data_IF_203674349006
#
_entry.id   IF_203674349006
#
_cell.length_a   1.000
_cell.length_b   1.000
_cell.length_c   1.000
_cell.angle_alpha   90.00
_cell.angle_beta   90.00
_cell.angle_gamma   90.00
#
_symmetry.space_group_name_H-M   'P 1'
#
loop_
_entity.id
_entity.type
_entity.pdbx_description
1 polymer ?
#
# COMPACT_ATOMS: atom_id res chain seq x y z
N UNK A 1 -6.16 13.19 -28.08
CA UNK A 1 -6.03 13.32 -26.34
C UNK A 1 -4.67 12.12 -26.59
N UNK A 2 -3.45 12.14 -25.75
CA UNK A 2 -3.03 10.98 -25.39
C UNK A 2 -3.41 9.87 -24.74
N UNK A 3 -3.13 8.63 -25.65
CA UNK A 3 -4.05 7.52 -25.28
C UNK A 3 -3.30 6.89 -24.09
N UNK A 4 -3.81 7.12 -22.74
CA UNK A 4 -3.50 6.73 -21.30
C UNK A 4 -2.46 5.06 -21.56
N UNK A 5 -1.46 5.11 -20.75
CA UNK A 5 -1.12 4.00 -20.90
C UNK A 5 -2.16 3.48 -19.63
N UNK A 6 -1.39 1.71 -19.83
CA UNK A 6 -2.64 0.58 -19.06
C UNK A 6 -1.35 0.45 -17.77
N UNK A 7 -2.00 0.20 -16.42
CA UNK A 7 -1.05 0.08 -15.63
C UNK A 7 -2.02 -1.21 -14.74
N UNK A 8 -1.11 -2.28 -13.72
CA UNK A 8 -2.05 -3.22 -12.66
C UNK A 8 -2.08 -1.89 -11.57
N UNK A 9 -3.08 -2.01 -10.77
CA UNK A 9 -2.47 -1.78 -9.15
C UNK A 9 -3.11 -2.75 -8.66
N UNK A 10 -2.24 -3.38 -7.78
CA UNK A 10 -2.56 -4.58 -6.59
C UNK A 10 -2.86 -3.95 -5.23
N UNK A 11 -4.41 -3.89 -4.98
CA UNK A 11 -4.81 -3.32 -3.96
C UNK A 11 -5.07 -4.23 -2.82
N UNK A 12 -4.41 -4.12 -1.89
CA UNK A 12 -4.22 -5.28 -0.64
C UNK A 12 -4.94 -4.59 0.91
N UNK A 13 -6.19 -4.94 0.86
CA UNK A 13 -7.13 -4.06 1.91
C UNK A 13 -7.95 -5.07 2.79
N UNK A 14 -8.62 -4.45 3.98
CA UNK A 14 -9.68 -5.18 4.66
C UNK A 14 -10.67 -4.38 5.11
N UNK A 15 -11.71 -4.49 5.59
CA UNK A 15 -12.99 -3.74 5.73
C UNK A 15 -13.28 -2.74 6.32
N UNK A 16 -12.88 -1.83 5.87
CA UNK A 16 -12.51 -0.11 6.16
C UNK A 16 -13.11 0.72 5.14
N UNK A 17 -14.03 1.19 5.28
CA UNK A 17 -15.35 1.72 3.97
C UNK A 17 -14.29 3.17 3.16
N UNK A 18 -14.87 3.48 4.94
CA UNK A 18 -14.61 5.06 4.84
C UNK A 18 -12.78 5.26 4.87
N UNK A 19 -11.40 4.97 5.34
CA UNK A 19 -10.02 4.77 4.98
C UNK A 19 -9.85 4.47 3.42
N UNK A 20 -10.72 3.37 3.41
CA UNK A 20 -10.58 3.19 1.69
C UNK A 20 -10.72 4.30 0.57
N UNK A 21 -11.97 4.65 0.74
CA UNK A 21 -12.49 5.40 0.21
C UNK A 21 -11.48 7.09 0.09
N UNK A 22 -10.83 7.52 1.06
CA UNK A 22 -9.65 8.42 0.85
C UNK A 22 -8.49 7.85 0.32
N UNK A 23 -8.25 6.45 0.74
CA UNK A 23 -7.45 6.01 -0.31
C UNK A 23 -7.17 6.38 -1.38
N UNK A 24 -8.61 5.42 -2.08
CA UNK A 24 -8.65 5.38 -3.58
C UNK A 24 -8.78 6.96 -4.06
N UNK A 25 -9.58 7.80 -3.32
CA UNK A 25 -9.97 8.75 -4.27
C UNK A 25 -8.47 9.52 -4.37
N UNK A 26 -7.58 9.74 -2.94
CA UNK A 26 -6.86 10.17 -2.98
C UNK A 26 -5.64 10.16 -3.98
N UNK A 27 -5.63 8.98 -4.47
CA UNK A 27 -4.16 7.75 -5.13
C UNK A 27 -5.27 8.22 -6.89
N UNK A 28 -6.55 8.03 -6.97
CA UNK A 28 -7.16 8.27 -8.11
C UNK A 28 -6.74 9.77 -8.85
N UNK A 29 -7.17 10.88 -8.06
CA UNK A 29 -6.81 11.99 -8.14
C UNK A 29 -5.55 12.47 -8.72
N UNK A 30 -4.34 12.13 -7.78
CA UNK A 30 -3.20 12.40 -7.77
C UNK A 30 -2.17 11.89 -8.55
N UNK A 31 -2.35 10.27 -8.57
CA UNK A 31 -1.93 9.91 -9.23
C UNK A 31 -2.42 8.83 -10.30
N UNK A 32 -3.25 7.65 -10.23
CA UNK A 32 -4.17 7.09 -10.73
C UNK A 32 -5.01 7.64 -12.31
N UNK A 33 -5.46 8.74 -12.12
CA UNK A 33 -6.06 9.36 -13.07
C UNK A 33 -4.90 9.27 -14.75
N UNK A 34 -3.85 9.59 -14.48
CA UNK A 34 -2.67 9.38 -15.59
C UNK A 34 -3.04 8.39 -16.42
N UNK A 35 -3.09 7.21 -15.93
CA UNK A 35 -3.61 5.98 -16.34
C UNK A 35 -4.84 5.30 -17.07
N UNK A 36 -4.81 4.26 -17.85
CA UNK A 36 -5.85 3.28 -17.63
C UNK A 36 -5.79 2.03 -16.64
N UNK A 37 -6.44 1.94 -15.60
CA UNK A 37 -6.22 1.06 -14.19
C UNK A 37 -6.99 -0.26 -14.44
N UNK A 38 -6.45 -1.42 -14.36
CA UNK A 38 -7.00 -2.33 -14.41
C UNK A 38 -6.82 -2.67 -12.59
N UNK A 39 -7.55 -2.72 -11.72
CA UNK A 39 -7.42 -2.89 -10.17
C UNK A 39 -7.55 -4.56 -9.86
N UNK A 40 -6.85 -5.02 -9.17
CA UNK A 40 -6.66 -6.57 -8.61
C UNK A 40 -6.76 -6.17 -7.01
N UNK A 41 -7.49 -6.31 -6.46
CA UNK A 41 -8.42 -6.22 -5.20
C UNK A 41 -7.98 -7.30 -4.11
N UNK A 42 -7.62 -7.55 -3.33
CA UNK A 42 -7.82 -8.59 -2.49
C UNK A 42 -8.35 -7.80 -0.68
N UNK A 43 -9.77 -8.20 -0.58
CA UNK A 43 -9.81 -7.43 0.88
C UNK A 43 -10.49 -8.58 1.75
N UNK A 44 -9.26 -8.64 2.67
CA UNK A 44 -9.33 -10.09 3.58
C UNK A 44 -10.55 -9.68 4.93
N UNK A 45 -11.43 -10.46 5.34
CA UNK A 45 -12.52 -10.59 6.07
C UNK A 45 -11.89 -9.59 7.54
N UNK A 46 -11.50 -8.68 7.85
CA UNK A 46 -11.21 -8.01 8.77
C UNK A 46 -11.61 -6.47 8.79
N UNK A 47 -10.83 -5.92 10.08
CA UNK A 47 -11.38 -4.65 9.94
C UNK A 47 -12.73 -4.42 10.64
N UNK A 48 -14.07 -3.64 10.07
CA UNK A 48 -15.34 -3.46 10.32
C UNK A 48 -16.49 -4.29 10.09
N UNK A 49 -16.12 -5.21 9.82
CA UNK A 49 -17.24 -6.84 9.66
C UNK A 49 -18.01 -7.03 10.82
N UNK A 50 -18.36 -6.09 11.55
CA UNK A 50 -19.29 -5.99 12.42
C UNK A 50 -20.46 -5.32 11.46
N UNK A 51 -20.15 -4.41 11.19
CA UNK A 51 -20.96 -3.77 9.91
C UNK A 51 -21.30 -3.28 8.08
N UNK A 52 -20.05 -3.91 7.80
CA UNK A 52 -19.54 -3.86 6.52
C UNK A 52 -19.37 -5.43 6.26
N UNK A 53 -19.37 -5.84 5.02
CA UNK A 53 -18.47 -6.67 4.31
C UNK A 53 -17.79 -6.90 3.39
N UNK A 54 -16.61 -7.90 2.86
CA UNK A 54 -15.82 -7.63 1.89
C UNK A 54 -16.54 -7.17 0.83
N UNK A 55 -17.84 -7.67 0.25
CA UNK A 55 -18.86 -7.12 -0.74
C UNK A 55 -18.54 -5.29 -1.22
N UNK A 56 -19.37 -4.83 -0.16
CA UNK A 56 -19.22 -3.73 0.64
C UNK A 56 -18.52 -3.28 -0.15
N UNK A 57 -17.07 -3.63 -0.05
CA UNK A 57 -15.53 -3.03 -0.53
C UNK A 57 -15.08 -2.71 -1.92
N UNK A 58 -15.73 -4.29 -2.06
CA UNK A 58 -15.80 -3.93 -3.54
C UNK A 58 -16.55 -3.76 -4.61
N UNK A 59 -17.78 -3.16 -4.14
CA UNK A 59 -18.81 -1.91 -4.72
C UNK A 59 -17.89 -0.62 -4.53
N UNK A 60 -17.13 -0.01 -3.45
CA UNK A 60 -16.55 0.85 -3.36
C UNK A 60 -15.50 1.17 -4.04
N UNK A 61 -14.54 -0.24 -4.63
CA UNK A 61 -13.55 -0.36 -5.55
C UNK A 61 -14.23 0.17 -6.99
N UNK A 62 -15.28 -0.37 -7.22
CA UNK A 62 -16.22 -0.44 -8.91
C UNK A 62 -16.37 0.85 -8.94
N UNK A 63 -16.65 1.86 -8.11
CA UNK A 63 -16.83 3.44 -8.42
C UNK A 63 -15.17 3.85 -8.20
N UNK A 64 -14.67 3.31 -8.26
CA UNK A 64 -13.47 4.37 -8.65
C UNK A 64 -13.05 3.55 -10.10
N UNK A 65 -12.79 2.85 -10.29
CA UNK A 65 -12.44 1.93 -11.44
C UNK A 65 -13.07 0.68 -11.91
N UNK A 66 -13.23 1.16 -13.97
CA UNK A 66 -14.13 0.24 -14.39
C UNK A 66 -13.75 -1.04 -14.23
N UNK A 67 -11.97 -1.31 -14.43
CA UNK A 67 -12.00 -3.14 -14.22
C UNK A 67 -11.02 -3.22 -13.25
N UNK A 68 -12.09 -4.18 -12.16
CA UNK A 68 -11.44 -4.62 -10.88
C UNK A 68 -12.00 -6.32 -11.18
N UNK A 69 -10.18 -6.09 -10.99
CA UNK A 69 -10.42 -8.41 -10.54
C UNK A 69 -10.33 -8.42 -8.89
N UNK A 70 -11.20 -9.06 -8.36
CA UNK A 70 -10.68 -9.08 -7.03
C UNK A 70 -10.99 -10.65 -6.43
N UNK A 71 -10.43 -10.99 -5.26
CA UNK A 71 -11.36 -12.54 -4.64
C UNK A 71 -11.42 -11.71 -2.67
N UNK A 72 -11.79 -11.90 -2.22
CA UNK A 72 -12.48 -12.10 -0.93
C UNK A 72 -12.33 -13.60 -0.05
N UNK A 73 -11.15 -13.41 0.62
CA UNK A 73 -11.09 -14.77 1.40
C UNK A 73 -11.88 -15.02 2.46
N UNK A 74 -11.52 -16.38 2.71
CA UNK A 74 -12.65 -16.43 4.03
C UNK A 74 -11.90 -16.23 5.69
N UNK A 75 -10.62 -16.22 5.11
CA UNK A 75 -9.29 -16.52 6.38
C UNK A 75 -8.52 -15.15 5.56
N UNK A 76 -8.34 -14.17 7.01
CA UNK A 76 -6.88 -12.99 6.58
C UNK A 76 -5.82 -13.58 6.73
N UNK A 77 -4.65 -13.16 5.42
CA UNK A 77 -3.76 -13.21 5.36
C UNK A 77 -3.43 -12.38 4.19
N UNK A 78 -2.38 -11.50 5.25
CA UNK A 78 -1.27 -10.56 4.78
C UNK A 78 -0.41 -11.31 3.60
N UNK A 79 0.08 -11.85 3.79
CA UNK A 79 1.28 -12.70 3.08
C UNK A 79 0.62 -13.49 1.42
N UNK A 80 -0.46 -14.28 2.07
CA UNK A 80 -1.10 -15.08 0.87
C UNK A 80 -2.04 -14.05 0.00
N UNK A 81 -2.26 -12.73 0.88
CA UNK A 81 -3.19 -11.40 -0.18
C UNK A 81 -1.82 -10.94 -1.11
N UNK A 82 -1.11 -10.10 -0.91
CA UNK A 82 0.13 -9.78 -1.51
C UNK A 82 0.69 -10.76 -2.68
N UNK A 83 1.09 -12.42 -2.27
CA UNK A 83 1.20 -12.96 -3.15
C UNK A 83 0.28 -13.07 -4.22
N UNK A 84 -1.10 -13.71 -4.08
CA UNK A 84 -2.04 -13.71 -5.09
C UNK A 84 -2.16 -11.87 -5.62
N UNK A 85 -2.30 -11.29 -5.38
CA UNK A 85 -2.37 -9.63 -5.96
C UNK A 85 -1.26 -9.41 -7.10
N UNK A 86 0.01 -9.96 -6.50
CA UNK A 86 1.20 -9.83 -7.73
C UNK A 86 0.83 -10.88 -8.53
N UNK A 87 0.81 -12.35 -7.94
CA UNK A 87 0.44 -13.60 -9.41
C UNK A 87 -0.18 -12.88 -10.46
N UNK A 88 -1.25 -11.62 -10.29
CA UNK A 88 -2.39 -11.31 -11.36
C UNK A 88 -1.40 -9.95 -12.36
N UNK A 89 -0.63 -9.61 -12.54
CA UNK A 89 0.23 -8.88 -13.04
C UNK A 89 0.44 -8.93 -14.10
N UNK A 90 -0.01 -8.93 -14.98
CA UNK A 90 0.22 -8.13 -16.47
C UNK A 90 1.02 -7.20 -16.90
N UNK A 91 1.16 -6.01 -15.90
CA UNK A 91 1.43 -4.79 -16.99
C UNK A 91 3.27 -5.28 -16.69
N UNK A 92 4.33 -4.06 -17.41
CA UNK A 92 5.30 -4.21 -16.86
C UNK A 92 5.66 -3.58 -15.12
N UNK A 93 5.28 -2.82 -15.14
CA UNK A 93 5.30 -1.98 -13.88
C UNK A 93 4.06 -2.36 -13.53
N UNK A 94 3.77 -2.23 -12.23
CA UNK A 94 2.63 -2.46 -11.93
C UNK A 94 3.05 -1.30 -10.34
N UNK A 95 1.46 -0.93 -10.02
CA UNK A 95 1.37 -0.29 -8.35
C UNK A 95 0.63 -1.08 -7.63
N UNK A 96 1.73 -1.07 -6.24
CA UNK A 96 1.10 -1.82 -5.07
C UNK A 96 0.79 -0.70 -3.98
N UNK A 97 -0.53 -0.86 -3.71
CA UNK A 97 -1.37 -0.07 -2.45
C UNK A 97 -2.32 -0.77 -1.34
N UNK A 98 -1.90 -0.29 -0.61
CA UNK A 98 -2.19 -0.82 0.74
C UNK A 98 -4.15 -0.06 1.49
N UNK A 99 -5.01 -0.47 2.14
CA UNK A 99 -6.22 0.22 2.27
C UNK A 99 -5.87 1.77 2.98
N UNK A 100 -4.84 1.55 3.46
CA UNK A 100 -4.90 2.76 4.50
C UNK A 100 -3.80 3.90 4.40
N UNK A 101 -3.27 4.47 3.11
CA UNK A 101 -2.85 5.71 2.78
C UNK A 101 -3.72 6.67 2.09
N UNK A 102 -3.48 8.04 2.84
CA UNK A 102 -3.73 9.00 1.93
C UNK A 102 -2.61 9.81 1.08
N UNK A 103 -2.42 9.98 -0.05
CA UNK A 103 -1.53 10.50 -1.04
C UNK A 103 -1.85 12.50 -0.57
N UNK A 104 -0.67 12.83 -0.57
CA UNK A 104 -0.96 14.46 -0.35
C UNK A 104 -0.33 15.34 -1.68
N UNK A 105 0.80 14.24 -2.31
CA UNK A 105 0.57 15.32 -3.88
C UNK A 105 0.76 14.66 -4.72
N UNK A 106 0.76 15.35 -6.01
CA UNK A 106 0.69 14.73 -7.27
C UNK A 106 1.80 14.11 -7.38
N UNK A 107 1.41 13.20 -7.96
CA UNK A 107 2.88 11.99 -8.71
C UNK A 107 3.25 12.39 -9.90
N UNK A 108 4.26 12.98 -10.76
CA UNK A 108 5.09 13.41 -12.04
C UNK A 108 5.27 11.93 -12.66
N UNK A 109 4.34 11.27 -13.17
CA UNK A 109 4.61 10.22 -13.98
C UNK A 109 5.62 10.22 -14.71
N UNK A 110 6.27 10.96 -15.70
CA UNK A 110 7.41 11.16 -16.53
C UNK A 110 8.48 10.76 -15.55
N UNK A 111 8.68 11.19 -14.47
CA UNK A 111 9.90 10.85 -13.26
C UNK A 111 10.04 9.43 -12.81
N UNK A 112 8.87 9.01 -12.77
CA UNK A 112 8.49 7.67 -12.55
C UNK A 112 9.12 6.86 -13.65
N UNK A 113 8.53 6.87 -14.82
CA UNK A 113 8.88 6.31 -16.04
C UNK A 113 10.54 6.61 -16.55
N UNK A 114 11.37 7.67 -16.28
CA UNK A 114 12.44 7.82 -16.26
C UNK A 114 13.28 7.11 -15.31
N UNK A 115 12.84 6.96 -14.57
CA UNK A 115 14.09 5.76 -13.21
C UNK A 115 13.66 4.42 -13.63
N UNK A 116 12.18 4.17 -14.60
CA UNK A 116 12.58 2.87 -14.59
C UNK A 116 12.93 2.21 -15.78
N UNK A 117 13.69 2.88 -16.50
CA UNK A 117 14.60 2.87 -18.12
C UNK A 117 15.69 2.56 -17.16
N UNK A 118 16.20 2.66 -16.16
CA UNK A 118 17.10 1.97 -15.27
C UNK A 118 16.86 0.55 -14.84
N UNK A 119 17.21 -0.31 -16.10
CA UNK A 119 16.50 -2.13 -15.72
C UNK A 119 16.86 -2.83 -14.08
N UNK A 120 18.09 -1.88 -13.08
CA UNK A 120 18.52 -2.47 -12.09
C UNK A 120 17.42 -1.66 -11.01
N UNK A 121 16.58 -0.71 -11.63
CA UNK A 121 15.95 -0.16 -10.34
C UNK A 121 14.05 -1.01 -10.54
N UNK A 122 13.99 -1.44 -9.82
CA UNK A 122 12.92 -2.80 -9.07
C UNK A 122 11.86 -2.23 -8.65
N UNK A 123 12.20 -0.92 -7.68
CA UNK A 123 10.81 -0.58 -6.85
C UNK A 123 10.94 1.08 -6.81
N UNK A 124 10.19 1.61 -6.97
CA UNK A 124 10.23 2.98 -6.68
C UNK A 124 9.14 3.12 -5.51
N UNK A 125 9.16 3.45 -4.13
CA UNK A 125 8.21 3.66 -2.64
C UNK A 125 7.85 5.00 -2.80
N UNK A 126 6.85 5.57 -2.61
CA UNK A 126 6.28 7.14 -2.38
C UNK A 126 7.06 7.08 -0.54
N UNK A 127 7.50 8.07 -0.28
CA UNK A 127 8.30 8.65 0.65
C UNK A 127 7.33 9.25 1.96
N UNK A 128 6.88 8.65 3.04
CA UNK A 128 6.68 8.73 4.24
C UNK A 128 7.24 9.72 5.04
N UNK A 129 8.76 9.96 4.97
CA UNK A 129 9.29 11.04 5.53
C UNK A 129 10.16 11.65 4.58
N UNK A 130 10.62 12.87 5.13
CA UNK A 130 11.51 13.53 4.23
C UNK A 130 12.78 12.84 3.89
N UNK A 131 13.25 12.90 2.56
CA UNK A 131 14.36 12.30 1.72
C UNK A 131 15.73 12.79 1.99
N UNK A 132 15.65 13.75 2.86
CA UNK A 132 16.63 14.55 3.61
C UNK A 132 18.29 13.80 4.09
N UNK A 133 17.63 12.38 4.66
CA UNK A 133 18.74 11.64 5.72
C UNK A 133 19.38 10.84 3.95
N UNK A 134 19.55 10.96 2.78
CA UNK A 134 19.43 10.28 1.67
C UNK A 134 20.14 10.62 0.53
N UNK A 135 21.21 12.12 0.93
CA UNK A 135 21.86 12.48 -0.28
C UNK A 135 22.53 11.66 -1.42
N UNK A 136 22.22 11.53 -2.30
CA UNK A 136 23.04 10.90 -3.41
C UNK A 136 22.74 11.66 -5.00
N UNK A 137 23.43 11.87 -5.86
CA UNK A 137 23.72 12.43 -7.17
C UNK A 137 22.28 12.04 -8.28
N UNK A 138 22.06 10.53 -7.95
CA UNK A 138 20.68 9.77 -8.96
C UNK A 138 19.45 10.06 -8.33
N UNK A 139 19.67 9.49 -7.46
CA UNK A 139 18.09 8.98 -7.05
C UNK A 139 18.36 8.77 -4.76
N UNK A 140 17.61 9.07 -4.77
CA UNK A 140 17.43 8.60 -3.15
C UNK A 140 17.13 7.32 -2.66
N UNK A 141 18.06 6.32 -2.63
CA UNK A 141 18.18 4.98 -2.62
C UNK A 141 17.65 4.28 -0.97
N UNK A 142 16.75 3.43 -1.30
CA UNK A 142 16.11 2.61 0.16
C UNK A 142 16.93 1.22 0.10
N UNK A 143 17.20 0.69 1.23
CA UNK A 143 17.98 -0.79 1.68
C UNK A 143 17.22 -1.96 1.48
N UNK A 144 15.93 -1.50 1.30
CA UNK A 144 15.04 -3.12 0.94
C UNK A 144 13.66 -2.57 0.34
N UNK A 145 13.03 -3.57 -0.19
CA UNK A 145 11.94 -3.71 -0.78
C UNK A 145 10.78 -3.39 0.59
N UNK A 146 9.70 -3.02 0.35
CA UNK A 146 8.90 -2.71 1.34
C UNK A 146 7.43 -2.49 0.57
N UNK A 147 6.02 -2.87 1.76
CA UNK A 147 4.33 -2.68 1.19
C UNK A 147 4.55 -1.44 0.74
N UNK A 148 5.18 -0.45 1.34
CA UNK A 148 4.34 0.68 1.35
C UNK A 148 4.28 1.14 -0.01
N UNK A 149 3.13 2.52 -0.46
CA UNK A 149 2.90 2.55 -1.73
C UNK A 149 3.67 2.78 -3.01
N UNK A 150 4.41 1.81 -4.08
CA UNK A 150 5.20 1.88 -4.76
C UNK A 150 5.10 1.00 -6.06
N UNK A 151 5.47 1.80 -7.16
CA UNK A 151 5.88 0.85 -8.61
C UNK A 151 6.78 -0.31 -7.89
N UNK A 152 6.49 -0.89 -9.02
CA UNK A 152 7.42 -2.42 -8.67
C UNK A 152 7.31 -2.56 -10.34
N UNK A 153 8.59 -3.44 -10.70
CA UNK A 153 9.14 -3.89 -11.93
C UNK A 153 8.21 -5.74 -11.77
N UNK A 154 7.89 -5.63 -12.43
CA UNK A 154 6.66 -7.70 -12.39
C UNK A 154 7.72 -8.22 -13.10
N UNK A 155 9.00 -8.22 -13.74
CA UNK A 155 10.01 -9.38 -13.79
C UNK A 155 10.30 -9.55 -12.88
N UNK A 156 10.95 -8.38 -12.29
CA UNK A 156 11.46 -8.81 -10.71
C UNK A 156 10.78 -9.46 -9.64
N UNK A 157 9.33 -8.77 -9.51
CA UNK A 157 8.30 -9.75 -8.64
C UNK A 157 8.21 -11.13 -8.99
N UNK A 158 7.89 -11.53 -10.35
CA UNK A 158 8.04 -12.78 -10.64
C UNK A 158 8.95 -13.89 -10.25
N UNK A 159 10.16 -13.38 -9.90
CA UNK A 159 11.25 -14.15 -9.62
C UNK A 159 11.33 -14.29 -8.04
N UNK A 160 10.76 -13.28 -7.23
CA UNK A 160 10.67 -13.02 -5.90
C UNK A 160 9.70 -13.75 -5.38
N UNK A 161 8.55 -14.14 -6.61
CA UNK A 161 7.08 -14.58 -5.67
C UNK A 161 7.62 -16.11 -5.26
N UNK A 162 8.15 -16.66 -6.49
CA UNK A 162 8.69 -18.00 -6.18
C UNK A 162 8.65 -18.99 -5.17
N UNK A 163 9.85 -17.80 -4.36
CA UNK A 163 10.34 -18.14 -3.10
C UNK A 163 9.30 -17.76 -1.81
N UNK A 164 8.56 -16.95 -1.94
CA UNK A 164 7.45 -16.56 -0.84
C UNK A 164 7.06 -17.72 0.04
N UNK A 165 7.17 -18.09 0.90
CA UNK A 165 6.47 -18.22 2.08
C UNK A 165 5.29 -17.48 2.49
N UNK A 166 3.81 -18.21 2.78
CA UNK A 166 3.01 -17.31 2.67
C UNK A 166 2.40 -17.57 4.49
N UNK A 167 3.96 -18.39 4.91
CA UNK A 167 3.27 -18.28 6.52
C UNK A 167 4.18 -17.38 7.11
N UNK A 168 4.90 -16.45 6.17
CA UNK A 168 5.65 -15.59 7.03
C UNK A 168 5.40 -14.11 6.55
N UNK A 169 5.72 -13.33 7.38
CA UNK A 169 5.47 -11.44 7.27
C UNK A 169 6.29 -11.53 5.97
N UNK A 170 5.21 -10.68 4.70
CA UNK A 170 6.20 -10.79 3.95
C UNK A 170 7.59 -9.32 3.98
N UNK A 171 7.31 -8.30 4.55
CA UNK A 171 8.61 -7.57 4.77
C UNK A 171 9.71 -7.82 5.06
N UNK A 172 9.47 -9.07 6.09
CA UNK A 172 10.88 -9.70 6.57
C UNK A 172 11.50 -10.40 5.63
N UNK A 173 10.75 -10.91 4.85
CA UNK A 173 11.54 -12.42 3.61
C UNK A 173 11.82 -11.47 2.79
N UNK A 174 11.65 -9.84 2.20
CA UNK A 174 12.20 -8.88 1.34
C UNK A 174 13.34 -8.40 1.82
N UNK A 175 13.69 -8.85 3.64
CA UNK A 175 14.99 -7.82 4.14
C UNK A 175 15.74 -8.83 4.00
N UNK A 176 15.36 -10.41 4.20
CA UNK A 176 16.56 -11.13 4.41
C UNK A 176 16.89 -11.72 2.82
N UNK A 177 16.08 -11.37 1.84
CA UNK A 177 16.34 -11.89 0.27
C UNK A 177 15.99 -11.05 -0.48
N UNK A 178 16.79 -9.95 -1.38
CA UNK A 178 16.21 -9.07 -2.09
C UNK A 178 16.68 -10.00 -3.60
N UNK A 179 18.00 -10.37 -3.79
CA UNK A 179 18.82 -10.36 -5.18
C UNK A 179 17.69 -11.88 -5.68
N UNK A 180 17.34 -12.11 -7.07
CA UNK A 180 16.90 -12.74 -8.01
C UNK A 180 17.93 -13.11 -8.84
N UNK A 181 17.72 -14.26 -9.78
CA UNK A 181 18.69 -14.61 -11.10
C UNK A 181 18.66 -13.24 -12.37
N UNK A 182 17.91 -12.64 -12.52
CA UNK A 182 18.10 -11.64 -13.72
C UNK A 182 18.50 -10.64 -12.56
N UNK A 183 17.92 -10.47 -11.21
CA UNK A 183 17.98 -9.49 -10.62
C UNK A 183 19.20 -9.44 -9.14
N UNK A 184 20.48 -9.42 -9.14
CA UNK A 184 21.55 -10.17 -8.47
C UNK A 184 21.78 -8.79 -7.96
N UNK A 185 21.64 -7.66 -7.81
CA UNK A 185 21.59 -5.95 -7.36
C UNK A 185 20.51 -5.55 -7.81
N UNK A 186 19.97 -5.16 -6.94
CA UNK A 186 18.38 -5.29 -7.21
C UNK A 186 18.57 -3.47 -6.70
N UNK A 187 17.98 -2.35 -7.08
CA UNK A 187 17.52 -1.02 -6.90
C UNK A 187 16.28 -0.79 -6.49
N UNK A 188 16.28 -0.19 -4.89
CA UNK A 188 15.12 0.52 -4.56
C UNK A 188 15.01 1.48 -4.08
N UNK A 189 13.97 2.36 -4.70
CA UNK A 189 14.47 3.86 -4.73
C UNK A 189 13.10 5.00 -4.28
N UNK A 190 13.15 5.49 -3.32
CA UNK A 190 12.37 6.81 -2.89
C UNK A 190 12.02 7.44 -4.32
N UNK A 191 10.55 7.86 -4.30
CA UNK A 191 10.06 8.87 -4.95
C UNK A 191 10.22 10.11 -5.00
N UNK A 192 10.98 11.18 -5.51
CA UNK A 192 10.73 13.06 -4.96
C UNK A 192 12.56 12.92 -4.69
N UNK A 193 12.96 14.06 -4.80
CA UNK A 193 14.50 15.00 -4.22
C UNK A 193 14.83 14.71 -3.21
N UNK A 194 15.45 14.75 -2.84
CA UNK A 194 16.16 14.47 -1.57
C UNK A 194 15.59 15.56 -0.39
N UNK A 195 15.43 16.97 -0.82
CA UNK A 195 14.59 17.66 -0.27
C UNK A 195 13.08 17.78 -0.02
N UNK A 196 12.45 16.72 -1.20
CA UNK A 196 11.02 16.50 -0.74
C UNK A 196 10.67 15.92 0.38
N UNK A 197 9.19 16.46 0.90
CA UNK A 197 8.95 16.32 2.55
C UNK A 197 7.97 14.56 1.85
N UNK A 198 7.47 14.62 2.98
CA UNK A 198 6.61 13.14 2.86
C UNK A 198 5.26 13.27 2.06
N UNK A 199 5.56 12.46 0.48
CA UNK A 199 4.14 12.51 -0.03
C UNK A 199 2.89 11.79 0.29
N UNK A 200 3.52 10.79 1.17
CA UNK A 200 1.90 10.16 1.72
C UNK A 200 1.73 9.85 2.69
N UNK A 201 0.49 9.39 3.52
CA UNK A 201 0.55 9.69 4.95
C UNK A 201 -0.49 8.19 5.21
N UNK A 202 0.26 7.70 6.65
CA UNK A 202 -0.63 6.24 7.00
C UNK A 202 -1.88 7.06 8.03
N UNK A 203 -2.92 6.51 6.96
CA UNK A 203 -4.13 6.77 8.20
C UNK A 203 -4.21 5.46 9.04
N UNK A 204 -3.90 4.25 8.73
CA UNK A 204 -4.16 3.04 9.73
C UNK A 204 -3.41 3.17 10.58
N UNK A 205 -2.47 3.92 11.12
CA UNK A 205 -2.07 3.36 12.63
C UNK A 205 -2.65 4.58 13.24
N UNK A 206 -3.10 5.59 12.72
CA UNK A 206 -4.60 6.25 13.32
C UNK A 206 -5.98 5.56 13.84
N UNK A 207 -6.19 5.05 12.94
CA UNK A 207 -7.41 3.85 13.25
C UNK A 207 -7.25 2.62 13.78
N UNK A 208 -5.66 2.06 14.32
CA UNK A 208 -5.43 1.16 14.86
C UNK A 208 -5.55 1.99 16.68
N UNK A 209 -4.91 2.88 16.53
CA UNK A 209 -5.52 3.66 18.34
C UNK A 209 -6.30 3.82 18.68
N UNK A 210 -7.72 4.18 17.26
CA UNK A 210 -8.73 4.65 17.99
C UNK A 210 -9.64 3.59 18.22
N UNK A 211 -9.06 2.25 17.49
CA UNK A 211 -9.70 1.07 17.98
C UNK A 211 -8.80 0.51 18.92
N UNK A 212 -8.15 0.97 20.14
CA UNK A 212 -7.29 0.17 21.14
C UNK A 212 -6.97 -1.02 20.39
N UNK A 213 -6.28 -1.10 19.24
CA UNK A 213 -5.54 -2.13 18.72
C UNK A 213 -3.96 -1.83 18.76
N UNK A 214 -3.44 -3.08 19.38
CA UNK A 214 -1.77 -2.97 19.42
C UNK A 214 -1.13 -3.67 18.12
N UNK A 215 0.09 -3.24 17.81
CA UNK A 215 1.27 -3.67 16.86
C UNK A 215 1.81 -5.30 17.38
N UNK A 216 1.51 -5.84 16.57
CA UNK A 216 1.99 -7.62 16.72
C UNK A 216 3.17 -7.61 17.90
N UNK A 217 3.35 -8.53 18.43
CA UNK A 217 4.64 -9.26 18.50
C UNK A 217 5.19 -10.12 18.24
N UNK A 218 6.36 -10.48 17.49
CA UNK A 218 6.85 -11.40 16.38
C UNK A 218 7.17 -12.83 17.40
N UNK A 219 7.26 -12.41 18.94
CA UNK A 219 7.99 -13.48 19.41
C UNK A 219 7.42 -15.09 19.50
N UNK A 220 5.65 -15.12 19.45
CA UNK A 220 5.00 -16.01 19.77
C UNK A 220 3.59 -16.38 19.10
N UNK A 221 3.79 -16.26 17.77
CA UNK A 221 2.59 -16.66 16.92
C UNK A 221 2.71 -16.92 15.15
N UNK A 222 2.34 -18.37 14.78
CA UNK A 222 1.86 -18.37 13.76
C UNK A 222 0.84 -17.62 12.46
N UNK A 223 -0.19 -17.01 13.19
CA UNK A 223 -1.11 -16.05 12.44
C UNK A 223 -0.99 -14.86 13.09
N UNK A 224 -1.09 -13.95 12.01
CA UNK A 224 -0.95 -12.50 11.56
C UNK A 224 -2.04 -11.88 12.43
N UNK A 225 -2.71 -11.82 13.58
CA UNK A 225 -4.26 -10.90 13.74
C UNK A 225 -3.81 -9.92 14.88
N UNK A 226 -4.76 -8.86 14.71
CA UNK A 226 -5.45 -7.99 15.40
C UNK A 226 -5.76 -8.14 17.21
N UNK A 227 -4.98 -7.51 18.25
CA UNK A 227 -5.61 -8.24 19.59
C UNK A 227 -5.80 -6.87 20.04
N UNK A 228 -7.04 -6.53 20.74
CA UNK A 228 -7.61 -5.27 21.53
C UNK A 228 -6.64 -5.55 23.03
N UNK A 229 -6.08 -4.17 23.11
CA UNK A 229 -5.48 -3.96 24.02
C UNK A 229 -6.14 -3.80 25.45
N UNK A 230 -6.36 -4.76 26.72
CA UNK A 230 -7.23 -5.04 27.82
C UNK A 230 -7.71 -3.22 27.98
N UNK A 231 -8.71 -3.05 27.75
CA UNK A 231 -9.35 -2.04 28.07
C UNK A 231 -8.84 -0.79 29.51
N UNK A 232 -7.91 -0.60 29.83
CA UNK A 232 -7.27 0.26 30.91
C UNK A 232 -7.87 1.76 30.52
N UNK A 233 -8.37 2.22 29.77
CA UNK A 233 -8.61 3.62 29.44
C UNK A 233 -9.68 4.49 28.69
N UNK A 234 -11.25 4.30 29.56
CA UNK A 234 -12.16 4.44 28.58
C UNK A 234 -12.10 5.88 28.29
N UNK A 235 -11.27 7.08 28.45
CA UNK A 235 -11.19 8.62 28.48
C UNK A 235 -10.39 8.41 27.22
N UNK A 236 -9.03 7.69 27.40
CA UNK A 236 -8.28 7.61 26.25
C UNK A 236 -8.78 7.00 25.14
N UNK A 237 -9.47 5.94 24.95
CA UNK A 237 -10.11 5.44 23.74
C UNK A 237 -10.92 6.46 23.26
N UNK A 238 -12.10 7.19 23.82
CA UNK A 238 -12.72 8.28 23.87
C UNK A 238 -11.75 9.15 22.95
N UNK A 239 -10.95 9.69 23.62
CA UNK A 239 -10.02 10.60 22.84
C UNK A 239 -9.44 10.32 21.89
N UNK A 240 -9.36 9.58 21.34
CA UNK A 240 -8.74 8.68 20.19
C UNK A 240 -9.73 8.67 19.08
N UNK A 241 -10.95 8.18 19.65
CA UNK A 241 -12.26 7.89 18.63
C UNK A 241 -12.24 9.98 17.96
N UNK A 242 -12.57 10.64 18.97
CA UNK A 242 -12.74 11.68 18.63
C UNK A 242 -11.78 12.56 17.34
N UNK A 243 -10.32 12.26 17.61
CA UNK A 243 -9.30 12.58 17.31
C UNK A 243 -9.16 11.70 15.90
N UNK A 244 -9.36 10.65 15.82
CA UNK A 244 -9.57 9.81 14.15
C UNK A 244 -10.63 10.32 13.54
N UNK A 245 -12.14 11.17 14.13
CA UNK A 245 -13.02 11.43 13.43
C UNK A 245 -12.75 12.65 12.62
N UNK A 246 -12.52 13.72 13.60
CA UNK A 246 -11.25 15.01 13.30
C UNK A 246 -10.47 14.29 12.11
N UNK A 247 -9.43 13.59 12.32
CA UNK A 247 -8.78 13.24 10.85
C UNK A 247 -9.40 12.97 9.65
N UNK A 248 -9.96 11.95 9.81
CA UNK A 248 -10.72 11.50 8.80
C UNK A 248 -11.83 12.58 7.71
N UNK A 249 -12.20 13.56 8.72
CA UNK A 249 -12.96 14.29 8.43
C UNK A 249 -12.15 15.44 7.63
N UNK A 250 -11.12 15.90 8.12
CA UNK A 250 -9.76 16.38 7.65
C UNK A 250 -9.67 15.93 6.25
N UNK A 251 -9.24 14.99 6.57
CA UNK A 251 -8.71 14.50 5.19
C UNK A 251 -9.86 13.98 3.98
N UNK A 252 -10.58 13.79 4.60
CA UNK A 252 -11.72 13.91 3.27
C UNK A 252 -12.23 14.97 2.65
N UNK A 253 -12.12 15.74 3.63
CA UNK A 253 -12.11 17.37 2.78
C UNK A 253 -10.88 18.00 1.77
N UNK A 254 -10.21 17.38 2.69
CA UNK A 254 -8.91 18.52 2.06
C UNK A 254 -8.13 17.52 0.60
N UNK A 255 -8.58 16.33 0.57
CA UNK A 255 -8.17 15.71 -0.37
C UNK A 255 -9.32 14.11 -1.31
N UNK A 256 -10.45 14.25 -0.82
CA UNK A 256 -11.35 13.78 -1.23
C UNK A 256 -12.55 14.82 -2.17
N UNK A 257 -12.46 15.93 -1.39
CA UNK A 257 -13.41 16.70 -2.76
C UNK A 257 -12.37 17.01 -3.84
#
# INVERSE_FOLDING_TARGET
MATKRQIDVVFIGVVRPKIIRITLNSFKKKLLKNYNVRLIANIDPSGETDKYSQEDIIGICKEFFDNVVYRTPKEPSFSKAVKWGWEQVNSDIFFHLEDDWCLKRRVNISKVEDAFKHKKIVSMRLNLTSNSKFQTTDFTYSDCLSLNPSFLRTAYIKELIERFNNEKDPEKQFRESCATKAYPNPKFIYYGEPTDSAIVIDTGKKWRKSNALTKWDLSNMKTVTWRHENQKNRLKTLYYRIKYSAFIYYWSIRYCQ
#
